data_IF_179960845799
#
_entry.id   IF_179960845799
#
_cell.length_a   1.000
_cell.length_b   1.000
_cell.length_c   1.000
_cell.angle_alpha   90.00
_cell.angle_beta   90.00
_cell.angle_gamma   90.00
#
_symmetry.space_group_name_H-M   'P 1'
#
loop_
_entity.id
_entity.type
_entity.pdbx_description
1 polymer ?
#
# COMPACT_ATOMS: atom_id res chain seq x y z
N UNK A 1 -19.96 -34.06 35.38
CA UNK A 1 -21.78 -34.75 34.95
C UNK A 1 -22.70 -33.59 34.07
N UNK A 2 -23.16 -33.54 32.74
CA UNK A 2 -23.00 -33.79 31.69
C UNK A 2 -23.79 -32.25 31.57
N UNK A 3 -23.47 -31.28 30.10
CA UNK A 3 -24.35 -31.23 29.24
C UNK A 3 -23.37 -30.87 28.45
N UNK A 4 -23.71 -31.61 26.72
CA UNK A 4 -23.44 -30.98 25.52
C UNK A 4 -24.56 -31.08 25.23
N UNK A 5 -24.82 -30.25 24.12
CA UNK A 5 -25.49 -29.98 23.21
C UNK A 5 -25.81 -29.50 21.98
N UNK A 6 -24.49 -29.87 21.02
CA UNK A 6 -25.25 -30.13 19.68
C UNK A 6 -26.14 -28.95 18.74
N UNK A 7 -26.07 -28.42 17.70
CA UNK A 7 -25.34 -28.70 16.20
C UNK A 7 -26.53 -27.80 15.42
N UNK A 8 -25.24 -26.87 14.52
CA UNK A 8 -25.58 -26.72 12.71
C UNK A 8 -24.17 -26.27 12.52
N UNK A 9 -23.12 -26.82 11.50
CA UNK A 9 -23.47 -27.38 10.15
C UNK A 9 -23.36 -26.49 9.03
N UNK A 10 -22.21 -25.22 9.73
CA UNK A 10 -21.79 -24.92 8.02
C UNK A 10 -19.98 -24.54 8.65
N UNK A 11 -19.26 -24.76 7.64
CA UNK A 11 -17.83 -24.77 8.27
C UNK A 11 -17.11 -23.44 8.80
N UNK A 12 -16.80 -23.75 9.90
CA UNK A 12 -16.06 -22.82 10.68
C UNK A 12 -14.38 -23.31 10.27
N UNK A 13 -14.12 -22.95 8.96
CA UNK A 13 -12.31 -22.56 8.36
C UNK A 13 -12.19 -21.00 8.32
N UNK A 14 -12.14 -20.24 10.11
CA UNK A 14 -11.86 -19.03 9.49
C UNK A 14 -11.15 -18.66 11.23
N UNK A 15 -9.63 -19.58 11.24
CA UNK A 15 -9.29 -18.72 12.68
C UNK A 15 -7.81 -18.92 11.73
N UNK A 16 -7.44 -18.09 10.62
CA UNK A 16 -6.39 -18.94 10.26
C UNK A 16 -5.04 -18.72 11.20
N UNK A 17 -4.49 -20.07 11.16
CA UNK A 17 -3.17 -19.73 12.42
C UNK A 17 -2.60 -19.03 12.24
N UNK A 18 -2.01 -18.45 13.77
CA UNK A 18 -1.60 -16.99 13.36
C UNK A 18 -0.08 -17.44 13.44
N UNK A 19 0.38 -18.66 13.33
CA UNK A 19 1.46 -19.47 12.78
C UNK A 19 1.56 -19.40 11.60
N UNK A 20 0.54 -18.76 10.59
CA UNK A 20 1.09 -18.62 9.23
C UNK A 20 1.32 -17.15 9.01
N UNK A 21 1.11 -16.53 10.03
CA UNK A 21 1.58 -14.97 9.76
C UNK A 21 2.81 -14.86 9.85
N UNK A 22 4.14 -15.84 9.92
CA UNK A 22 5.37 -15.61 9.98
C UNK A 22 6.15 -15.47 8.82
N UNK A 23 5.21 -16.51 7.73
CA UNK A 23 5.08 -15.76 6.08
C UNK A 23 5.72 -14.74 5.42
N UNK A 24 4.73 -14.05 6.39
CA UNK A 24 4.27 -12.32 5.51
C UNK A 24 4.49 -11.26 5.69
N UNK A 25 5.61 -11.51 7.15
CA UNK A 25 6.11 -10.48 7.65
C UNK A 25 6.54 -9.31 7.08
N UNK A 26 7.41 -9.77 6.11
CA UNK A 26 8.15 -8.54 5.11
C UNK A 26 7.35 -8.29 3.70
N UNK A 27 6.14 -8.65 3.76
CA UNK A 27 5.43 -8.55 2.64
C UNK A 27 4.51 -6.88 2.93
N UNK A 28 4.93 -6.18 1.58
CA UNK A 28 4.05 -5.13 1.44
C UNK A 28 2.91 -5.25 0.63
N UNK A 29 1.78 -4.63 0.52
CA UNK A 29 0.57 -4.34 -0.48
C UNK A 29 0.59 -2.96 -1.05
N UNK A 30 0.32 -2.87 -2.39
CA UNK A 30 1.00 -1.74 -3.63
C UNK A 30 -0.37 -1.78 -4.40
N UNK A 31 -0.55 -0.71 -4.84
CA UNK A 31 -1.30 -0.58 -6.05
C UNK A 31 -0.69 0.88 -6.75
N UNK A 32 -1.11 0.40 -7.92
CA UNK A 32 -0.70 1.60 -8.87
C UNK A 32 -1.97 2.61 -9.02
N UNK A 33 -1.88 3.82 -8.72
CA UNK A 33 -3.06 4.64 -8.82
C UNK A 33 -2.75 5.51 -10.25
N UNK A 34 -3.83 5.28 -11.20
CA UNK A 34 -4.09 6.01 -12.34
C UNK A 34 -3.38 5.55 -13.61
N UNK A 35 -2.97 4.06 -13.54
CA UNK A 35 -2.59 3.49 -14.87
C UNK A 35 -2.40 2.29 -14.63
N UNK A 36 -2.50 1.49 -15.36
CA UNK A 36 -2.04 -0.17 -15.34
C UNK A 36 -1.23 -0.52 -16.09
N UNK A 37 -0.33 -1.66 -15.28
CA UNK A 37 1.07 -2.04 -15.36
C UNK A 37 0.50 -3.60 -15.79
N UNK A 38 1.41 -4.18 -16.59
CA UNK A 38 2.15 -5.64 -16.64
C UNK A 38 2.83 -5.99 -15.40
N UNK A 39 2.51 -6.94 -14.80
CA UNK A 39 3.56 -7.32 -13.42
C UNK A 39 4.74 -7.28 -13.95
N UNK A 40 5.44 -7.70 -14.80
CA UNK A 40 7.08 -7.58 -15.58
C UNK A 40 6.88 -5.89 -14.99
N UNK A 41 6.62 -5.14 -15.70
CA UNK A 41 7.02 -3.87 -16.10
C UNK A 41 6.84 -3.20 -14.48
N UNK A 42 5.74 -3.35 -14.13
CA UNK A 42 5.91 -3.18 -12.54
C UNK A 42 7.32 -3.30 -11.55
N UNK A 43 7.38 -4.49 -11.93
CA UNK A 43 8.51 -5.31 -11.01
C UNK A 43 9.74 -4.64 -11.56
N UNK A 44 10.06 -4.26 -12.93
CA UNK A 44 10.90 -3.37 -13.29
C UNK A 44 11.31 -2.07 -12.46
N UNK A 45 9.36 -1.31 -12.43
CA UNK A 45 9.52 -0.02 -11.85
C UNK A 45 9.95 -0.17 -10.68
N UNK A 46 9.53 -1.20 -10.03
CA UNK A 46 9.95 -1.22 -8.27
C UNK A 46 11.18 -1.90 -7.92
N UNK A 47 11.93 -2.64 -9.00
CA UNK A 47 13.66 -2.34 -8.64
C UNK A 47 14.23 -1.52 -8.76
N UNK A 48 13.64 -0.30 -9.99
CA UNK A 48 14.43 0.79 -9.94
C UNK A 48 14.07 2.17 -9.47
N UNK A 49 13.05 2.03 -8.62
CA UNK A 49 12.75 2.85 -7.36
C UNK A 49 13.48 2.46 -6.22
N UNK A 50 12.85 0.92 -5.82
CA UNK A 50 13.46 0.57 -3.90
C UNK A 50 14.95 0.34 -4.17
N UNK A 51 15.12 0.09 -5.46
CA UNK A 51 16.98 -1.10 -5.47
C UNK A 51 17.27 -1.46 -4.34
N UNK A 52 16.49 -2.69 -4.47
CA UNK A 52 16.78 -3.43 -3.29
C UNK A 52 17.82 -4.72 -3.15
N UNK A 53 18.36 -4.44 -2.46
CA UNK A 53 19.98 -5.70 -2.60
C UNK A 53 19.61 -6.97 -2.62
N UNK A 54 18.32 -7.18 -2.07
CA UNK A 54 17.90 -8.62 -2.64
C UNK A 54 16.88 -8.92 -3.26
N UNK A 55 15.90 -10.19 -3.50
CA UNK A 55 15.31 -10.69 -4.51
C UNK A 55 13.98 -10.05 -3.91
N UNK A 56 12.89 -9.36 -4.58
CA UNK A 56 11.69 -9.11 -4.21
C UNK A 56 10.81 -10.01 -5.11
N UNK A 57 9.71 -10.72 -4.64
CA UNK A 57 8.40 -11.42 -5.31
C UNK A 57 7.44 -10.63 -5.32
N UNK A 58 6.60 -10.24 -6.85
CA UNK A 58 5.18 -10.13 -7.03
C UNK A 58 4.61 -10.72 -7.49
N UNK A 59 3.41 -10.93 -6.33
CA UNK A 59 2.20 -11.30 -6.86
C UNK A 59 1.08 -10.79 -6.89
N UNK A 60 0.11 -10.94 -7.47
CA UNK A 60 -1.13 -10.24 -8.22
C UNK A 60 -2.17 -10.55 -7.44
N UNK A 61 -3.15 -9.23 -6.58
CA UNK A 61 -3.95 -9.43 -6.13
C UNK A 61 -5.26 -8.93 -6.85
N UNK A 62 -6.39 -9.24 -6.83
CA UNK A 62 -7.80 -8.64 -7.05
C UNK A 62 -7.97 -7.29 -6.70
N UNK A 63 -8.85 -6.66 -8.30
CA UNK A 63 -8.86 -4.98 -8.15
C UNK A 63 -7.06 -4.31 -8.41
N UNK A 64 -6.47 -4.97 -9.10
CA UNK A 64 -5.55 -4.62 -8.94
C UNK A 64 -4.76 -3.58 -8.40
N UNK A 65 -4.59 -4.49 -6.77
CA UNK A 65 -3.73 -4.70 -5.72
C UNK A 65 -2.55 -5.69 -6.03
N UNK A 66 -1.19 -5.43 -5.64
CA UNK A 66 0.06 -6.87 -5.70
C UNK A 66 0.81 -6.53 -4.33
N UNK A 67 1.19 -7.69 -4.03
CA UNK A 67 1.74 -8.24 -2.55
C UNK A 67 3.15 -8.39 -3.33
N UNK A 68 4.24 -7.25 -2.45
CA UNK A 68 5.62 -7.60 -2.71
C UNK A 68 6.26 -8.24 -1.54
N UNK A 69 6.93 -9.20 -1.86
CA UNK A 69 7.24 -10.14 -0.68
C UNK A 69 8.70 -9.84 -0.70
N UNK A 70 9.58 -9.43 0.39
CA UNK A 70 10.82 -9.04 0.24
C UNK A 70 11.64 -10.26 1.17
N UNK A 71 12.64 -10.77 0.48
CA UNK A 71 13.72 -11.17 1.00
C UNK A 71 14.61 -10.57 2.78
N UNK A 72 14.85 -9.21 2.21
CA UNK A 72 15.96 -8.42 3.31
C UNK A 72 15.15 -8.16 3.83
N UNK A 73 15.24 -7.75 5.28
CA UNK A 73 14.17 -6.55 5.97
C UNK A 73 14.39 -5.14 6.02
N UNK A 74 15.87 -5.17 5.69
CA UNK A 74 16.14 -3.60 5.09
C UNK A 74 15.42 -3.27 4.08
N UNK A 75 15.52 -3.91 3.19
CA UNK A 75 14.72 -3.46 1.91
C UNK A 75 13.20 -3.65 1.78
N UNK A 76 13.25 -4.11 2.83
CA UNK A 76 11.43 -4.07 3.34
C UNK A 76 11.22 -2.99 4.16
N UNK A 77 12.18 -2.37 4.86
CA UNK A 77 12.15 -0.91 4.93
C UNK A 77 12.11 0.11 4.73
N UNK A 78 12.66 0.07 3.64
CA UNK A 78 12.94 1.20 2.64
C UNK A 78 11.82 1.55 1.31
N UNK A 79 11.02 0.12 1.22
CA UNK A 79 10.01 0.20 0.94
C UNK A 79 8.76 0.50 1.57
N UNK A 80 8.67 0.94 3.04
CA UNK A 80 8.06 1.05 3.80
C UNK A 80 8.22 2.49 4.25
N UNK A 81 9.23 3.07 3.68
CA UNK A 81 9.89 4.60 4.11
C UNK A 81 8.41 5.77 4.01
N UNK A 82 8.33 6.63 4.56
CA UNK A 82 6.87 7.60 4.26
C UNK A 82 7.09 8.43 2.78
N UNK A 83 7.91 8.27 2.34
CA UNK A 83 7.89 9.12 0.61
C UNK A 83 7.75 8.54 -0.16
N UNK A 84 6.41 9.34 -1.00
CA UNK A 84 5.70 9.01 -2.17
C UNK A 84 6.71 8.48 -3.09
N UNK A 85 5.84 7.13 -3.33
CA UNK A 85 6.69 6.35 -4.43
C UNK A 85 6.24 6.62 -5.98
N UNK A 86 6.47 6.72 -6.77
CA UNK A 86 6.32 7.02 -8.65
C UNK A 86 6.76 6.33 -9.51
N UNK A 87 6.32 5.56 -10.17
CA UNK A 87 6.37 4.56 -11.57
C UNK A 87 6.57 5.19 -12.51
N UNK A 88 7.21 6.01 -13.29
CA UNK A 88 7.04 7.30 -14.19
C UNK A 88 6.39 8.23 -13.93
N UNK A 89 5.13 8.43 -13.87
CA UNK A 89 4.00 9.84 -13.71
C UNK A 89 2.91 8.79 -12.47
N UNK A 90 2.94 7.59 -12.31
CA UNK A 90 1.56 7.37 -11.62
C UNK A 90 2.17 6.86 -10.48
N UNK A 91 1.18 7.42 -9.47
CA UNK A 91 1.54 7.26 -7.89
C UNK A 91 1.48 6.00 -7.40
N UNK A 92 2.53 5.37 -6.88
CA UNK A 92 2.32 4.00 -6.08
C UNK A 92 2.03 4.28 -4.49
N UNK A 93 0.82 3.35 -4.05
CA UNK A 93 0.41 3.17 -2.84
C UNK A 93 1.15 2.06 -2.34
N UNK A 94 1.46 2.34 -0.78
CA UNK A 94 2.34 1.44 -0.11
C UNK A 94 1.75 1.16 0.61
N UNK A 95 1.29 -0.06 1.64
CA UNK A 95 0.60 -0.22 2.90
C UNK A 95 1.33 -1.58 3.30
N UNK A 96 1.75 -1.98 4.47
CA UNK A 96 1.77 -3.13 5.63
C UNK A 96 0.82 -4.13 4.93
N UNK A 97 1.17 -5.68 5.04
CA UNK A 97 0.12 -6.46 4.84
C UNK A 97 0.12 -6.25 6.37
N UNK A 98 -1.82 -6.79 6.36
CA UNK A 98 -2.09 -7.41 7.41
C UNK A 98 -2.74 -8.51 7.36
N UNK A 99 -2.95 -9.41 8.77
CA UNK A 99 -3.90 -10.79 8.67
C UNK A 99 -5.14 -10.46 8.55
N UNK A 100 -5.93 -11.15 7.79
CA UNK A 100 -6.87 -11.33 7.05
C UNK A 100 -7.79 -10.18 6.49
N UNK A 101 -6.84 -9.34 5.95
CA UNK A 101 -7.13 -8.11 4.67
C UNK A 101 -7.81 -8.91 3.41
N UNK A 102 -9.22 -8.31 3.10
CA UNK A 102 -9.79 -8.38 2.54
C UNK A 102 -9.70 -7.90 1.22
N UNK A 103 -9.00 -8.67 -0.21
CA UNK A 103 -8.24 -7.70 -1.09
C UNK A 103 -9.88 -7.13 -1.96
N UNK A 104 -11.00 -7.27 -1.52
CA UNK A 104 -12.48 -6.65 -2.23
C UNK A 104 -12.93 -5.26 -1.22
N UNK A 105 -11.75 -5.34 -0.18
CA UNK A 105 -12.38 -4.38 0.98
C UNK A 105 -11.17 -3.60 1.35
N UNK A 106 -9.68 -4.06 0.44
CA UNK A 106 -8.80 -2.52 0.57
C UNK A 106 -9.24 -1.32 0.10
N UNK A 107 -8.70 -0.03 0.55
CA UNK A 107 -9.22 1.20 -0.04
C UNK A 107 -8.37 2.01 0.51
N UNK A 108 -8.11 3.03 -0.29
CA UNK A 108 -6.77 3.62 -0.45
C UNK A 108 -6.93 5.08 0.80
N UNK A 109 -6.99 4.86 1.69
CA UNK A 109 -7.96 5.72 2.68
C UNK A 109 -6.93 6.60 2.89
N UNK A 110 -5.70 7.02 2.89
CA UNK A 110 -5.18 8.28 2.84
C UNK A 110 -3.67 8.32 2.06
N UNK A 111 -3.06 8.98 1.01
CA UNK A 111 -2.11 9.40 0.21
C UNK A 111 -1.48 10.89 0.45
N UNK A 112 -0.13 11.04 0.42
CA UNK A 112 0.39 12.26 -0.16
C UNK A 112 0.64 12.58 -0.95
N UNK A 113 0.04 13.20 -1.68
CA UNK A 113 0.28 13.88 -3.28
C UNK A 113 0.42 15.51 -2.89
N UNK A 114 1.73 15.51 -4.28
CA UNK A 114 2.31 17.05 -3.92
C UNK A 114 1.53 17.64 -5.53
N UNK A 115 0.92 18.85 -5.43
CA UNK A 115 -0.18 19.78 -6.02
C UNK A 115 0.78 20.87 -6.69
N UNK A 116 0.90 21.12 -7.70
CA UNK A 116 1.54 22.04 -8.83
C UNK A 116 0.45 22.98 -8.61
N UNK A 117 0.41 24.05 -8.23
CA UNK A 117 -0.61 25.29 -8.42
C UNK A 117 0.06 26.24 -9.80
N UNK A 118 -0.28 26.10 -10.97
CA UNK A 118 0.39 27.26 -11.83
C UNK A 118 -0.70 28.34 -12.13
N UNK A 119 0.03 29.00 -12.58
CA UNK A 119 -0.16 30.35 -12.77
C UNK A 119 -0.78 31.27 -11.04
N UNK A 120 -0.34 30.85 -10.51
CA UNK A 120 -0.66 31.32 -9.07
C UNK A 120 0.09 33.08 -9.16
N UNK A 121 -0.44 33.74 -8.73
CA UNK A 121 -0.56 35.11 -8.41
C UNK A 121 0.75 35.56 -7.51
N UNK A 122 2.00 36.06 -7.28
CA UNK A 122 3.55 36.35 -6.69
C UNK A 122 2.47 36.84 -4.94
N UNK A 123 1.18 37.41 -4.87
CA UNK A 123 1.03 37.80 -3.64
C UNK A 123 0.18 36.49 -2.76
N UNK A 124 0.21 35.37 -3.64
CA UNK A 124 -0.53 34.46 -3.05
C UNK A 124 0.45 33.49 -2.52
N UNK A 125 1.78 33.83 -2.92
CA UNK A 125 2.85 32.88 -2.86
C UNK A 125 3.40 32.85 -1.04
N UNK A 126 2.13 33.32 -0.18
CA UNK A 126 2.16 33.43 1.26
C UNK A 126 2.00 32.08 1.75
N UNK A 127 3.09 32.13 2.92
CA UNK A 127 2.94 30.40 3.47
C UNK A 127 1.36 30.17 4.36
N UNK A 128 0.90 31.30 4.97
CA UNK A 128 -0.25 31.41 5.00
C UNK A 128 -1.92 31.01 4.41
N UNK A 129 -1.59 31.66 3.27
CA UNK A 129 -2.38 31.44 1.87
C UNK A 129 -2.50 29.97 1.48
N UNK A 130 -1.18 29.84 1.31
CA UNK A 130 -0.61 28.25 0.99
C UNK A 130 -0.91 27.28 1.83
N UNK A 131 -0.99 27.52 2.83
CA UNK A 131 -2.02 26.35 4.16
C UNK A 131 -3.29 26.59 3.74
N UNK A 132 -3.98 27.83 3.43
CA UNK A 132 -5.15 28.08 3.66
C UNK A 132 -5.61 27.12 2.30
N UNK A 133 -5.20 27.16 1.37
CA UNK A 133 -5.48 25.98 0.13
C UNK A 133 -5.46 25.00 0.41
N UNK A 134 -4.01 24.66 1.08
CA UNK A 134 -3.62 23.41 1.44
C UNK A 134 -4.74 22.25 2.34
N UNK A 135 -5.03 23.32 3.18
CA UNK A 135 -6.39 22.71 4.23
C UNK A 135 -7.96 22.54 3.68
N UNK A 136 -8.12 23.59 2.69
CA UNK A 136 -9.62 22.94 1.83
C UNK A 136 -9.34 21.71 0.49
N UNK A 137 -8.24 21.55 0.36
CA UNK A 137 -8.52 20.67 -0.42
C UNK A 137 -8.19 19.07 0.51
N UNK A 138 -6.93 18.85 1.67
CA UNK A 138 -7.05 17.87 2.12
C UNK A 138 -6.03 18.40 4.05
N UNK A 139 -5.52 17.30 4.41
CA UNK A 139 -4.58 18.05 5.53
C UNK A 139 -3.04 18.04 5.12
N UNK A 140 -2.69 19.60 4.74
CA UNK A 140 -1.14 19.57 4.75
C UNK A 140 -0.38 18.87 5.58
N UNK A 141 0.53 18.35 5.14
CA UNK A 141 2.09 17.79 5.68
C UNK A 141 2.28 18.79 6.54
#
# INVERSE_FOLDING_TARGET
>A
MKEYRNKTGIGAVTSFPESSCKRWQQTLIIKVVGALYTIENLNNGLLGIWKPAGTIQLIDLPKGFYSVKFESRIDYSKGLEQRPWFIGTSYLSVQWWTPNLDPHKINIHKMAMWIRLNNLPLEYFDREILLLIGKDISTPL
#
